data_IF_068043574417
#
_entry.id   IF_068043574417
#
_cell.length_a   1.000
_cell.length_b   1.000
_cell.length_c   1.000
_cell.angle_alpha   90.00
_cell.angle_beta   90.00
_cell.angle_gamma   90.00
#
_symmetry.space_group_name_H-M   'P 1'
#
loop_
_entity.id
_entity.type
_entity.pdbx_description
1 polymer ?
#
# COMPACT_ATOMS: atom_id res chain seq x y z
N UNK A 1 6.48 26.56 1.35
CA UNK A 1 5.78 26.73 -0.06
C UNK A 1 4.19 26.74 -0.39
N UNK A 2 3.75 27.73 -0.77
CA UNK A 2 2.47 27.71 -0.99
C UNK A 2 1.90 27.13 -2.33
N UNK A 3 0.93 26.38 -2.26
CA UNK A 3 0.09 26.37 -3.74
C UNK A 3 0.56 26.68 -5.18
N UNK A 4 0.42 28.48 -5.13
CA UNK A 4 0.58 29.13 -6.32
C UNK A 4 2.36 28.58 -6.38
N UNK A 5 3.49 28.58 -5.40
CA UNK A 5 4.57 28.72 -5.90
C UNK A 5 4.97 27.29 -6.57
N UNK A 6 4.56 26.50 -6.41
CA UNK A 6 4.60 24.96 -6.63
C UNK A 6 3.97 25.13 -8.18
N UNK A 7 2.56 25.88 -8.61
CA UNK A 7 2.36 26.11 -9.87
C UNK A 7 2.95 27.05 -10.27
N UNK A 8 3.65 27.77 -9.92
CA UNK A 8 4.70 28.78 -10.75
C UNK A 8 5.93 27.85 -11.14
N UNK A 9 6.35 27.07 -10.05
CA UNK A 9 7.26 26.23 -10.50
C UNK A 9 6.96 25.53 -11.55
N UNK A 10 5.76 24.90 -11.40
CA UNK A 10 5.97 23.32 -12.15
C UNK A 10 5.40 24.47 -13.61
N UNK A 11 4.63 25.54 -14.14
CA UNK A 11 4.59 26.58 -15.37
C UNK A 11 6.42 27.14 -15.80
N UNK A 12 6.72 27.09 -14.81
CA UNK A 12 8.50 27.67 -14.72
C UNK A 12 9.13 26.42 -15.75
N UNK A 13 9.28 25.34 -15.08
CA UNK A 13 10.44 24.50 -15.43
C UNK A 13 9.41 23.73 -16.97
N UNK A 14 7.93 23.90 -16.87
CA UNK A 14 7.28 23.34 -18.03
C UNK A 14 7.82 24.54 -19.08
N UNK A 15 7.86 25.50 -19.20
CA UNK A 15 8.28 26.47 -20.30
C UNK A 15 9.97 26.40 -20.10
N UNK A 16 10.93 26.10 -19.30
CA UNK A 16 11.95 26.02 -19.80
C UNK A 16 12.02 24.83 -20.80
N UNK A 17 11.55 23.81 -20.05
CA UNK A 17 11.90 22.02 -21.09
C UNK A 17 11.36 23.03 -22.34
N UNK A 18 10.18 23.50 -22.92
CA UNK A 18 9.75 23.65 -24.29
C UNK A 18 10.68 24.93 -24.44
N UNK A 19 11.36 25.53 -24.02
CA UNK A 19 12.53 26.44 -24.39
C UNK A 19 14.23 25.58 -25.13
N UNK A 20 13.79 24.71 -24.51
CA UNK A 20 15.48 23.85 -24.81
C UNK A 20 14.85 22.87 -25.48
N UNK A 21 13.67 22.72 -26.29
CA UNK A 21 12.80 21.41 -27.21
C UNK A 21 12.81 20.47 -26.73
N UNK A 22 13.13 20.37 -24.96
CA UNK A 22 12.31 19.30 -24.35
C UNK A 22 10.83 19.03 -24.14
N UNK A 23 10.49 18.00 -23.77
CA UNK A 23 8.93 17.37 -23.89
C UNK A 23 8.20 18.30 -22.25
N UNK A 24 7.59 18.33 -22.18
CA UNK A 24 6.79 19.44 -21.47
C UNK A 24 6.29 18.76 -20.19
N UNK A 25 6.15 16.84 -20.13
CA UNK A 25 6.14 16.12 -19.05
C UNK A 25 7.58 16.03 -18.50
N UNK A 26 8.50 16.17 -19.09
CA UNK A 26 9.79 16.39 -18.42
C UNK A 26 9.68 16.83 -17.32
N UNK A 27 9.28 18.68 -18.19
CA UNK A 27 9.54 19.51 -16.85
C UNK A 27 8.59 19.57 -15.74
N UNK A 28 7.38 18.99 -16.28
CA UNK A 28 6.71 19.11 -14.74
C UNK A 28 7.00 17.69 -14.14
N UNK A 29 7.54 16.65 -14.17
CA UNK A 29 8.00 15.54 -13.86
C UNK A 29 9.31 16.38 -13.18
N UNK A 30 10.34 17.27 -13.47
CA UNK A 30 11.45 17.44 -12.41
C UNK A 30 11.22 18.93 -11.65
N UNK A 31 9.97 19.34 -11.98
CA UNK A 31 9.11 20.47 -10.75
C UNK A 31 9.08 19.05 -9.60
N UNK A 32 7.98 18.42 -10.08
CA UNK A 32 7.96 17.37 -8.97
C UNK A 32 9.22 16.73 -8.30
N UNK A 33 10.40 16.58 -8.60
CA UNK A 33 11.42 16.42 -7.79
C UNK A 33 11.82 17.19 -7.11
N UNK A 34 11.97 18.83 -7.65
CA UNK A 34 12.39 19.75 -7.10
C UNK A 34 11.33 20.01 -5.34
N UNK A 35 10.28 19.68 -5.87
CA UNK A 35 9.18 20.36 -4.91
C UNK A 35 9.38 19.10 -3.75
N UNK A 36 9.11 17.50 -4.26
CA UNK A 36 9.74 16.81 -3.29
C UNK A 36 10.86 16.77 -2.29
N UNK A 37 12.02 17.24 -2.85
CA UNK A 37 13.62 17.49 -2.37
C UNK A 37 13.20 18.89 -1.00
N UNK A 38 12.67 19.69 -1.61
CA UNK A 38 11.86 20.48 -0.60
C UNK A 38 10.93 20.49 0.32
N UNK A 39 10.50 19.65 0.57
CA UNK A 39 10.39 18.74 1.90
C UNK A 39 8.83 19.20 2.77
N UNK A 40 7.56 18.88 1.18
CA UNK A 40 6.56 19.77 1.30
C UNK A 40 5.56 19.18 2.40
N UNK A 41 5.32 19.87 3.35
CA UNK A 41 4.00 19.57 4.31
C UNK A 41 2.67 18.63 3.61
N UNK A 42 2.25 17.09 4.95
CA UNK A 42 1.58 16.83 3.95
C UNK A 42 -0.20 17.67 3.34
N UNK A 43 -0.13 18.45 4.06
CA UNK A 43 -1.31 19.38 3.81
C UNK A 43 -0.86 20.10 2.30
N UNK A 44 0.23 20.52 2.16
CA UNK A 44 0.44 20.61 0.70
C UNK A 44 0.37 19.55 -0.82
N UNK A 45 0.52 18.85 0.05
CA UNK A 45 0.44 17.28 -1.19
C UNK A 45 -0.64 17.25 -0.89
N UNK A 46 -1.56 16.74 -0.48
CA UNK A 46 -2.48 16.69 -0.17
C UNK A 46 -3.95 17.04 -1.08
N UNK A 47 -3.30 18.88 -1.02
CA UNK A 47 -3.90 19.36 -1.65
C UNK A 47 -3.44 19.87 -3.24
N UNK A 48 -2.64 19.24 -3.67
CA UNK A 48 -1.83 19.38 -4.89
C UNK A 48 -2.24 17.75 -5.50
N UNK A 49 -2.85 16.73 -4.71
CA UNK A 49 -3.23 15.49 -5.17
C UNK A 49 -4.89 15.98 -5.13
N UNK A 50 -5.39 16.22 -4.32
CA UNK A 50 -6.58 17.00 -4.96
C UNK A 50 -7.05 17.92 -6.64
N UNK A 51 -5.57 18.43 -7.00
CA UNK A 51 -5.84 18.90 -8.58
C UNK A 51 -5.56 17.96 -8.90
N UNK A 52 -4.56 16.95 -8.97
CA UNK A 52 -4.12 15.95 -9.79
C UNK A 52 -5.26 15.41 -9.83
N UNK A 53 -6.02 14.52 -9.10
CA UNK A 53 -6.98 13.45 -8.71
C UNK A 53 -8.13 14.12 -9.33
N UNK A 54 -8.63 15.15 -8.83
CA UNK A 54 -9.78 15.73 -9.30
C UNK A 54 -9.97 16.77 -10.20
N UNK A 55 -9.46 17.33 -10.82
CA UNK A 55 -9.32 18.39 -11.89
C UNK A 55 -8.49 17.69 -13.22
N UNK A 56 -6.88 17.41 -13.29
CA UNK A 56 -6.27 17.01 -13.68
C UNK A 56 -6.58 15.76 -14.65
N UNK A 57 -6.18 14.68 -13.86
CA UNK A 57 -6.51 12.95 -14.55
C UNK A 57 -7.75 12.85 -15.33
N UNK A 58 -8.95 13.53 -15.37
CA UNK A 58 -9.58 13.47 -15.43
C UNK A 58 -10.15 14.01 -16.96
N UNK A 59 -9.46 15.24 -17.17
CA UNK A 59 -9.17 16.09 -18.18
C UNK A 59 -8.38 15.61 -19.60
N UNK A 60 -7.50 14.76 -18.31
CA UNK A 60 -6.38 14.48 -19.66
C UNK A 60 -7.10 12.93 -20.19
N UNK A 61 -7.91 11.90 -19.32
CA UNK A 61 -8.32 10.68 -19.89
C UNK A 61 -9.59 10.79 -20.56
N UNK A 62 -10.41 11.92 -20.93
CA UNK A 62 -11.50 12.79 -21.35
C UNK A 62 -10.76 13.26 -23.00
N UNK A 63 -10.07 13.74 -22.54
CA UNK A 63 -9.11 14.09 -24.09
C UNK A 63 -8.77 13.46 -24.82
N UNK A 64 -7.83 12.36 -24.34
CA UNK A 64 -7.74 11.08 -25.09
C UNK A 64 -8.85 10.22 -25.44
N UNK A 65 -9.76 10.28 -24.38
CA UNK A 65 -11.07 9.38 -24.91
C UNK A 65 -11.10 10.04 -26.11
N UNK A 66 -11.92 11.56 -26.29
CA UNK A 66 -12.73 12.06 -27.53
C UNK A 66 -11.62 11.88 -29.03
N UNK A 67 -10.43 12.38 -28.67
CA UNK A 67 -9.26 11.68 -30.27
C UNK A 67 -9.17 10.14 -30.35
N UNK A 68 -9.76 9.35 -29.71
CA UNK A 68 -10.13 8.04 -30.34
C UNK A 68 -11.14 7.66 -31.53
N UNK A 69 -11.05 7.38 -32.41
CA UNK A 69 -11.57 7.00 -33.50
C UNK A 69 -12.09 5.43 -33.35
N UNK A 70 -12.95 5.06 -32.21
CA UNK A 70 -13.18 3.83 -32.29
C UNK A 70 -14.09 3.24 -33.30
N UNK A 71 -15.29 3.74 -34.09
CA UNK A 71 -15.62 3.20 -34.46
C UNK A 71 -14.62 2.72 -36.33
N UNK A 72 -13.93 3.44 -36.05
CA UNK A 72 -12.61 3.83 -37.25
C UNK A 72 -11.99 2.36 -36.76
N UNK A 73 -11.36 2.35 -35.74
CA UNK A 73 -10.97 0.94 -35.25
C UNK A 73 -11.13 -0.03 -35.61
N UNK A 74 -12.78 -0.23 -35.16
CA UNK A 74 -13.39 -1.73 -35.52
C UNK A 74 -13.64 -1.81 -36.98
N UNK A 75 -14.07 -0.81 -37.47
CA UNK A 75 -14.35 -1.29 -38.59
C UNK A 75 -13.53 -1.99 -39.65
N UNK A 76 -12.03 -2.01 -39.63
CA UNK A 76 -11.09 -2.71 -39.95
C UNK A 76 -10.87 -4.18 -39.35
N UNK A 77 -11.05 -5.59 -39.62
CA UNK A 77 -10.92 -6.36 -39.10
C UNK A 77 -9.02 -7.20 -39.38
N UNK A 78 -8.59 -6.19 -39.70
CA UNK A 78 -7.05 -6.29 -39.40
C UNK A 78 -6.27 -5.87 -38.53
N UNK A 79 -7.07 -4.19 -38.31
CA UNK A 79 -6.94 -3.44 -36.87
C UNK A 79 -7.21 -4.53 -35.52
N UNK A 80 -8.66 -4.89 -35.70
CA UNK A 80 -9.01 -5.84 -34.41
C UNK A 80 -7.97 -7.04 -34.23
N UNK A 81 -7.30 -7.27 -35.02
CA UNK A 81 -6.22 -8.46 -35.25
C UNK A 81 -5.05 -7.82 -34.46
N UNK A 82 -4.60 -6.63 -34.63
CA UNK A 82 -3.26 -5.73 -33.91
C UNK A 82 -3.64 -6.11 -32.58
N UNK A 83 -4.92 -5.77 -32.31
CA UNK A 83 -4.90 -5.31 -30.36
C UNK A 83 -4.17 -6.52 -29.74
N UNK A 84 -4.63 -7.48 -29.64
CA UNK A 84 -4.41 -8.67 -29.31
C UNK A 84 -2.80 -9.11 -29.20
N UNK A 85 -2.22 -8.66 -30.58
CA UNK A 85 -0.68 -8.88 -30.56
C UNK A 85 -0.01 -7.98 -30.19
N UNK A 86 -0.68 -6.69 -29.88
CA UNK A 86 0.17 -5.42 -29.10
C UNK A 86 -0.11 -5.69 -27.29
N UNK A 87 -1.09 -6.12 -26.94
CA UNK A 87 -0.86 -6.81 -25.50
C UNK A 87 -0.52 -7.87 -25.09
N UNK A 88 -0.50 -8.96 -25.69
CA UNK A 88 0.27 -9.70 -25.64
C UNK A 88 2.44 -9.11 -25.77
N UNK A 89 2.75 -8.04 -26.74
CA UNK A 89 3.63 -7.62 -27.26
C UNK A 89 4.22 -6.93 -25.12
N UNK A 90 3.11 -5.97 -24.89
CA UNK A 90 2.97 -5.52 -23.89
C UNK A 90 3.69 -6.08 -22.61
N UNK A 91 2.69 -7.66 -22.12
CA UNK A 91 2.90 -8.34 -21.29
C UNK A 91 4.67 -9.25 -21.60
N UNK A 92 4.89 -9.28 -22.59
CA UNK A 92 6.06 -10.31 -22.77
C UNK A 92 7.63 -8.65 -22.50
N UNK A 93 7.09 -7.54 -22.76
CA UNK A 93 8.16 -6.58 -22.74
C UNK A 93 8.24 -6.35 -21.33
N UNK A 94 7.33 -6.76 -20.24
CA UNK A 94 7.96 -6.88 -18.93
C UNK A 94 7.93 -7.93 -18.11
N UNK A 95 7.99 -8.71 -18.90
CA UNK A 95 8.16 -10.22 -18.79
C UNK A 95 9.64 -10.72 -18.53
N UNK A 96 10.50 -10.36 -19.66
CA UNK A 96 12.13 -9.95 -19.81
C UNK A 96 12.09 -9.48 -18.72
N UNK A 97 12.95 -8.39 -17.95
CA UNK A 97 13.20 -7.66 -17.24
C UNK A 97 12.63 -7.82 -15.85
N UNK A 98 11.90 -8.49 -15.63
CA UNK A 98 11.19 -8.84 -14.20
C UNK A 98 11.56 -10.42 -14.09
N UNK A 99 11.66 -11.09 -14.84
CA UNK A 99 12.71 -12.69 -14.59
C UNK A 99 13.53 -12.48 -14.25
N UNK A 100 14.55 -11.34 -14.16
CA UNK A 100 15.47 -11.20 -13.57
C UNK A 100 15.21 -10.95 -11.61
N UNK A 101 13.81 -10.70 -11.41
CA UNK A 101 13.72 -10.78 -10.18
C UNK A 101 13.28 -12.01 -9.49
N UNK A 102 13.67 -12.73 -10.28
CA UNK A 102 13.40 -14.11 -10.21
C UNK A 102 14.72 -14.54 -8.99
N UNK A 103 15.60 -14.16 -9.02
CA UNK A 103 17.07 -14.67 -8.28
C UNK A 103 16.39 -14.00 -6.94
N UNK A 104 15.51 -13.31 -6.29
CA UNK A 104 15.41 -12.88 -5.17
C UNK A 104 13.29 -13.17 -4.41
N UNK A 105 12.85 -13.52 -5.65
CA UNK A 105 11.59 -13.90 -5.58
C UNK A 105 10.74 -15.01 -6.00
N UNK A 106 9.76 -16.09 -5.68
CA UNK A 106 9.20 -16.95 -6.04
C UNK A 106 8.64 -17.14 -7.77
N UNK A 107 8.53 -17.76 -8.20
CA UNK A 107 8.19 -17.61 -9.76
C UNK A 107 6.61 -16.87 -10.05
N UNK A 108 5.57 -17.46 -8.76
CA UNK A 108 4.08 -16.82 -8.91
C UNK A 108 3.99 -15.61 -8.78
N UNK A 109 4.81 -14.99 -7.93
CA UNK A 109 5.11 -13.42 -7.25
C UNK A 109 5.95 -12.48 -8.37
N UNK A 110 6.96 -13.31 -9.04
CA UNK A 110 7.64 -12.53 -10.31
C UNK A 110 6.79 -12.78 -11.13
N UNK A 111 6.35 -13.35 -11.75
CA UNK A 111 4.81 -13.26 -12.78
C UNK A 111 3.86 -12.76 -12.52
N UNK A 112 3.32 -12.30 -11.35
CA UNK A 112 2.25 -11.61 -10.81
C UNK A 112 2.72 -10.41 -11.07
N UNK A 113 3.96 -9.90 -10.59
CA UNK A 113 4.60 -8.25 -10.82
C UNK A 113 4.68 -8.26 -12.30
N UNK A 114 5.16 -8.75 -13.04
CA UNK A 114 5.12 -8.89 -14.59
C UNK A 114 3.56 -8.10 -14.59
N UNK A 115 2.43 -8.82 -14.55
CA UNK A 115 1.61 -8.41 -14.77
C UNK A 115 1.36 -7.14 -14.06
N UNK A 116 1.54 -6.52 -13.22
CA UNK A 116 0.50 -5.73 -12.39
C UNK A 116 1.17 -4.65 -13.06
N UNK A 117 3.19 -4.82 -13.96
CA UNK A 117 3.74 -3.69 -14.20
C UNK A 117 3.44 -3.12 -15.65
N UNK A 118 2.32 -4.24 -16.15
CA UNK A 118 2.21 -4.10 -17.53
C UNK A 118 0.68 -3.19 -17.30
N UNK A 119 0.04 -2.85 -16.24
CA UNK A 119 -1.03 -1.87 -16.26
C UNK A 119 -0.75 -0.35 -16.34
N UNK A 120 0.23 0.14 -16.90
CA UNK A 120 0.73 1.39 -17.38
C UNK A 120 0.07 1.59 -18.36
N UNK A 121 -1.07 2.48 -18.27
CA UNK A 121 -1.59 3.53 -19.51
C UNK A 121 -0.96 5.01 -20.04
N UNK A 122 -0.56 5.78 -19.01
CA UNK A 122 0.31 6.98 -19.41
C UNK A 122 0.88 7.57 -20.16
N UNK A 123 2.14 6.47 -19.59
CA UNK A 123 3.22 6.66 -20.86
C UNK A 123 3.21 6.10 -21.89
N UNK A 124 2.33 5.20 -22.45
CA UNK A 124 1.94 4.34 -23.65
C UNK A 124 1.48 5.38 -24.28
N UNK A 125 0.44 6.68 -23.60
CA UNK A 125 -0.62 7.54 -24.45
C UNK A 125 0.41 8.62 -24.61
N UNK A 126 1.68 9.13 -23.92
CA UNK A 126 2.03 10.12 -24.68
C UNK A 126 3.18 9.36 -25.34
N UNK A 127 3.74 8.60 -25.22
CA UNK A 127 4.86 8.21 -26.70
C UNK A 127 4.12 7.85 -28.04
N UNK A 128 2.87 7.46 -27.81
CA UNK A 128 1.73 7.16 -29.18
C UNK A 128 1.64 8.94 -29.55
N UNK A 129 1.00 9.58 -28.68
CA UNK A 129 1.25 11.04 -29.07
C UNK A 129 2.09 11.87 -29.44
N UNK A 130 3.03 11.33 -29.23
CA UNK A 130 4.36 12.32 -29.35
C UNK A 130 4.62 11.77 -31.10
N UNK A 131 4.57 9.81 -30.88
CA UNK A 131 5.16 9.59 -32.28
C UNK A 131 4.14 10.10 -33.36
N UNK A 132 2.65 10.11 -32.69
CA UNK A 132 1.74 10.59 -34.07
C UNK A 132 2.45 12.37 -34.28
N UNK A 133 2.75 13.06 -33.32
CA UNK A 133 2.81 14.65 -33.67
C UNK A 133 4.08 14.95 -35.17
N UNK A 134 5.38 13.40 -34.07
CA UNK A 134 6.11 13.68 -35.25
C UNK A 134 6.30 12.93 -36.46
N UNK A 135 5.08 12.30 -36.92
CA UNK A 135 4.61 11.67 -38.23
C UNK A 135 4.96 10.40 -38.13
N UNK A 136 5.45 9.97 -37.20
CA UNK A 136 6.74 8.24 -37.29
C UNK A 136 5.33 7.55 -37.33
N UNK A 137 4.08 7.20 -36.68
CA UNK A 137 2.87 6.45 -36.64
C UNK A 137 1.85 7.44 -37.12
N UNK A 138 1.03 6.57 -37.69
CA UNK A 138 -0.38 7.53 -38.19
C UNK A 138 -1.37 7.43 -37.12
N UNK A 139 -2.33 8.25 -37.20
CA UNK A 139 -3.47 8.26 -36.06
C UNK A 139 -4.17 6.99 -36.09
N UNK A 140 -4.07 5.73 -36.89
CA UNK A 140 -4.62 5.10 -36.71
C UNK A 140 -3.59 4.09 -35.57
N UNK A 141 -2.19 4.01 -36.05
CA UNK A 141 -1.38 2.99 -34.69
C UNK A 141 -1.63 3.72 -33.43
N UNK A 142 -1.72 5.34 -33.52
CA UNK A 142 -1.62 5.44 -32.66
C UNK A 142 -3.01 5.24 -31.93
N UNK A 143 -4.44 5.45 -32.30
CA UNK A 143 -5.18 4.85 -31.63
C UNK A 143 -5.61 3.29 -30.79
N UNK A 144 -4.33 2.93 -31.61
CA UNK A 144 -4.42 0.93 -31.52
C UNK A 144 -3.35 1.20 -30.53
N UNK A 145 -2.68 2.09 -30.10
CA UNK A 145 -1.61 1.88 -29.22
C UNK A 145 -2.24 1.43 -27.89
N UNK A 146 -2.89 3.43 -28.25
CA UNK A 146 -4.03 3.64 -26.70
C UNK A 146 -5.10 2.68 -26.46
N UNK A 147 -6.08 2.43 -27.52
CA UNK A 147 -6.39 1.45 -27.16
C UNK A 147 -6.49 0.26 -26.75
N UNK A 148 -5.11 -0.48 -26.90
CA UNK A 148 -4.69 -1.84 -26.38
C UNK A 148 -3.65 -1.43 -25.20
N UNK A 149 -3.52 -0.39 -25.30
CA UNK A 149 -3.06 0.01 -23.42
C UNK A 149 -4.71 0.04 -22.38
N UNK A 150 -5.28 0.84 -22.65
CA UNK A 150 -6.28 0.51 -22.28
C UNK A 150 -7.12 -0.27 -21.63
N UNK A 151 -6.99 -1.68 -22.92
CA UNK A 151 -7.71 -2.43 -22.59
C UNK A 151 -7.13 -3.37 -21.58
N UNK A 152 -5.51 -3.27 -21.74
CA UNK A 152 -4.91 -3.89 -20.94
C UNK A 152 -4.80 -3.42 -19.63
N UNK A 153 -4.90 -2.21 -19.52
CA UNK A 153 -5.14 -1.37 -17.87
C UNK A 153 -6.43 -1.82 -17.22
N UNK A 154 -7.65 -2.32 -17.79
CA UNK A 154 -8.45 -2.85 -17.46
C UNK A 154 -8.39 -4.20 -16.87
N UNK A 155 -7.85 -5.07 -17.90
CA UNK A 155 -7.85 -6.77 -17.53
C UNK A 155 -6.49 -7.10 -16.17
N UNK A 156 -5.35 -6.51 -17.05
CA UNK A 156 -4.32 -7.15 -16.59
C UNK A 156 -4.36 -6.78 -14.86
N UNK A 157 -5.03 -6.17 -14.19
CA UNK A 157 -5.25 -6.14 -12.38
C UNK A 157 -6.14 -7.04 -12.13
N UNK A 158 -7.29 -7.55 -13.14
CA UNK A 158 -7.97 -9.01 -12.55
C UNK A 158 -6.91 -10.03 -12.55
N UNK A 159 -6.27 -9.93 -13.77
CA UNK A 159 -5.46 -11.25 -13.86
C UNK A 159 -4.37 -11.37 -12.79
N UNK A 160 -3.44 -10.01 -12.27
CA UNK A 160 -2.53 -9.96 -11.45
C UNK A 160 -3.32 -10.13 -10.08
N UNK A 161 -4.52 -10.05 -9.48
CA UNK A 161 -5.10 -10.96 -8.25
C UNK A 161 -5.55 -12.24 -8.46
N UNK A 162 -5.53 -12.93 -9.65
CA UNK A 162 -5.57 -14.36 -9.49
C UNK A 162 -4.41 -15.00 -9.60
N UNK A 163 -2.98 -14.48 -9.95
CA UNK A 163 -1.77 -15.17 -10.25
C UNK A 163 -0.98 -14.86 -8.54
N UNK A 164 -0.96 -13.70 -8.02
CA UNK A 164 -0.45 -13.28 -6.83
C UNK A 164 -0.71 -14.20 -5.95
N UNK A 165 0.10 -15.07 -5.06
CA UNK A 165 0.23 -15.99 -4.10
C UNK A 165 0.25 -14.88 -2.62
N UNK A 166 -0.87 -15.04 -2.25
CA UNK A 166 -1.10 -14.74 -0.69
C UNK A 166 -0.03 -14.91 -0.04
N UNK A 167 0.85 -14.13 0.33
CA UNK A 167 2.01 -15.09 1.86
C UNK A 167 1.13 -15.35 2.68
N UNK A 168 1.28 -16.22 3.26
CA UNK A 168 0.88 -16.88 4.57
C UNK A 168 0.90 -15.87 5.68
N UNK A 169 2.21 -14.77 5.90
CA UNK A 169 2.28 -13.97 6.55
C UNK A 169 1.45 -12.60 6.64
N UNK A 170 0.55 -12.35 5.63
CA UNK A 170 0.25 -11.56 5.51
C UNK A 170 -1.56 -11.79 6.19
N UNK A 171 -1.90 -13.25 6.56
CA UNK A 171 -2.82 -13.77 7.22
C UNK A 171 -2.31 -13.62 8.79
N UNK A 172 -0.90 -14.13 9.54
CA UNK A 172 -0.66 -14.05 10.53
C UNK A 172 -1.28 -12.53 11.59
N UNK A 173 -2.63 -12.74 12.35
CA UNK A 173 -2.44 -11.73 13.52
C UNK A 173 -1.59 -12.10 14.17
N UNK A 174 -1.38 -10.65 14.70
CA UNK A 174 -0.02 -10.74 15.84
C UNK A 174 -0.95 -10.91 16.92
N UNK A 175 -0.67 -11.85 17.62
CA UNK A 175 -1.25 -12.07 19.13
C UNK A 175 -0.52 -11.48 20.32
N UNK A 176 -1.41 -10.67 20.81
CA UNK A 176 -0.86 -9.39 22.08
C UNK A 176 -2.04 -10.50 23.29
N UNK A 177 -0.97 -10.48 23.89
CA UNK A 177 -1.50 -11.38 25.63
C UNK A 177 -1.16 -9.83 26.34
N UNK A 178 -2.42 -9.62 26.89
CA UNK A 178 -2.80 -7.96 27.61
C UNK A 178 -2.77 -8.66 29.48
N UNK A 179 -2.01 -8.08 30.04
CA UNK A 179 -2.47 -8.65 31.37
C UNK A 179 -2.53 -7.39 32.24
N UNK A 180 -3.81 -7.66 32.98
CA UNK A 180 -4.30 -6.49 33.99
C UNK A 180 -5.68 -6.08 33.07
N UNK A 181 -6.64 -5.87 33.56
CA UNK A 181 -7.92 -5.23 33.08
C UNK A 181 -8.09 -4.01 33.78
N UNK A 182 -8.00 -2.43 33.87
CA UNK A 182 -7.92 -1.57 34.31
C UNK A 182 -8.40 -0.59 33.33
N UNK A 183 -8.40 0.16 33.51
CA UNK A 183 -9.00 2.12 32.94
C UNK A 183 -8.43 2.14 31.62
N UNK A 184 -6.80 2.15 31.64
CA UNK A 184 -5.99 2.12 30.85
C UNK A 184 -5.87 0.99 29.87
N UNK A 185 -5.70 -0.45 30.39
CA UNK A 185 -5.69 -1.44 29.68
C UNK A 185 -6.73 -1.66 28.07
N UNK A 186 -8.10 -1.37 28.79
CA UNK A 186 -9.15 -1.40 28.30
C UNK A 186 -9.34 -0.70 27.30
N UNK A 187 -9.33 0.59 26.72
CA UNK A 187 -9.05 1.49 25.56
C UNK A 187 -8.14 1.13 24.66
N UNK A 188 -7.09 0.56 25.01
CA UNK A 188 -6.00 0.63 24.73
C UNK A 188 -6.04 -0.77 24.07
N UNK A 189 -7.07 -2.44 24.76
CA UNK A 189 -7.19 -3.47 23.73
C UNK A 189 -8.29 -3.43 22.89
N UNK A 190 -9.45 -2.23 23.13
CA UNK A 190 -10.26 -1.32 22.04
C UNK A 190 -9.70 -0.80 20.93
N UNK A 191 -8.87 -0.21 20.94
CA UNK A 191 -8.28 0.77 20.26
C UNK A 191 -6.98 0.19 18.98
N UNK A 192 -6.71 -0.91 19.61
CA UNK A 192 -5.70 -1.59 18.97
C UNK A 192 -6.66 -2.87 18.01
N UNK A 193 -7.84 -3.38 18.26
CA UNK A 193 -9.07 -3.77 16.69
C UNK A 193 -8.40 -3.13 15.51
N UNK A 194 -7.79 -3.92 15.15
CA UNK A 194 -7.45 -4.30 13.33
C UNK A 194 -7.49 -5.98 13.02
N UNK A 195 -7.37 -5.69 11.78
CA UNK A 195 -7.00 -7.20 11.32
C UNK A 195 -6.10 -7.79 11.49
N UNK A 196 -5.12 -7.01 12.16
CA UNK A 196 -3.68 -7.92 12.11
C UNK A 196 -3.20 -7.94 13.54
N UNK A 197 -4.23 -7.66 14.52
CA UNK A 197 -3.84 -7.79 16.08
C UNK A 197 -5.06 -8.86 16.47
N UNK A 198 -4.99 -9.66 17.24
CA UNK A 198 -5.80 -10.84 17.85
C UNK A 198 -5.03 -10.79 19.46
N UNK A 199 -6.42 -9.83 20.58
CA UNK A 199 -6.39 -9.47 21.68
C UNK A 199 -6.58 -10.44 22.76
N UNK A 200 -6.09 -10.70 24.07
CA UNK A 200 -6.45 -11.99 24.62
C UNK A 200 -6.21 -11.31 26.08
N UNK A 201 -6.88 -10.91 27.11
CA UNK A 201 -6.84 -10.01 28.05
C UNK A 201 -6.92 -11.04 29.58
N UNK A 202 -5.67 -11.38 29.95
CA UNK A 202 -5.75 -12.01 31.49
C UNK A 202 -6.40 -10.59 32.50
N UNK A 203 -6.65 -11.13 33.33
CA UNK A 203 -7.35 -10.73 34.41
C UNK A 203 -7.85 -11.58 35.92
N UNK A 204 -7.51 -11.21 37.00
CA UNK A 204 -7.61 -11.89 38.06
C UNK A 204 -8.96 -10.83 38.66
N UNK A 205 -10.15 -11.62 39.20
CA UNK A 205 -11.15 -10.89 39.61
C UNK A 205 -11.52 -9.69 40.75
N UNK A 206 -10.32 -10.24 41.58
CA UNK A 206 -9.78 -9.43 42.43
C UNK A 206 -9.39 -7.49 42.25
N UNK A 207 -8.58 -7.43 40.87
CA UNK A 207 -7.94 -6.72 40.70
C UNK A 207 -8.15 -5.52 39.66
N UNK A 208 -9.66 -6.59 39.15
CA UNK A 208 -10.33 -5.92 37.96
C UNK A 208 -10.77 -5.38 38.36
N UNK A 209 -11.08 -4.42 36.76
CA UNK A 209 -12.38 -3.21 36.59
C UNK A 209 -13.42 -4.13 36.44
N UNK A 210 -14.84 -3.69 36.67
CA UNK A 210 -16.39 -4.59 36.66
C UNK A 210 -16.99 -4.03 34.75
N UNK A 211 -16.28 -3.10 34.13
CA UNK A 211 -16.63 -2.82 33.05
C UNK A 211 -16.84 -4.30 32.47
N UNK A 212 -18.05 -4.66 31.75
CA UNK A 212 -17.77 -5.92 30.51
C UNK A 212 -17.53 -5.15 28.94
N UNK A 213 -16.84 -6.17 28.65
CA UNK A 213 -15.89 -5.38 27.40
C UNK A 213 -16.57 -5.86 26.42
N UNK A 214 -16.96 -5.64 25.39
CA UNK A 214 -17.29 -6.07 23.91
C UNK A 214 -16.72 -7.38 23.59
N UNK A 215 -17.60 -9.01 23.21
CA UNK A 215 -17.22 -10.10 23.17
C UNK A 215 -16.26 -10.50 21.98
N UNK A 216 -15.73 -9.66 21.05
CA UNK A 216 -14.90 -9.54 20.40
C UNK A 216 -13.11 -9.30 21.06
N UNK A 217 -13.07 -9.58 22.20
CA UNK A 217 -11.75 -9.82 22.65
C UNK A 217 -11.95 -10.42 23.82
N UNK A 218 -11.10 -12.06 23.51
CA UNK A 218 -11.12 -13.01 24.34
C UNK A 218 -10.30 -12.68 26.00
N UNK A 219 -11.23 -12.74 26.69
CA UNK A 219 -11.08 -12.69 28.05
C UNK A 219 -10.93 -14.01 29.19
N UNK A 220 -9.58 -13.60 29.52
CA UNK A 220 -9.04 -15.06 30.60
C UNK A 220 -9.00 -14.14 31.66
N UNK A 221 -10.28 -15.24 32.36
CA UNK A 221 -9.99 -15.16 34.14
C UNK A 221 -9.00 -16.01 34.29
N UNK A 222 -7.82 -15.39 35.18
CA UNK A 222 -6.51 -16.20 36.24
C UNK A 222 -7.24 -16.22 37.65
N UNK A 223 -6.78 -17.33 38.24
CA UNK A 223 -6.81 -17.43 39.46
C UNK A 223 -5.33 -16.69 40.12
N UNK A 224 -4.19 -17.09 39.63
CA UNK A 224 -2.76 -16.13 40.08
C UNK A 224 -1.67 -16.11 38.50
N UNK A 225 -0.53 -15.16 38.78
CA UNK A 225 -0.14 -14.61 38.04
C UNK A 225 1.28 -15.87 38.00
N UNK A 226 1.16 -16.94 38.28
CA UNK A 226 1.71 -17.82 38.52
C UNK A 226 2.50 -18.41 37.23
N UNK A 227 4.31 -18.77 36.57
CA UNK A 227 4.30 -19.57 35.13
C UNK A 227 3.47 -20.47 35.14
N UNK A 228 3.20 -21.39 35.91
CA UNK A 228 2.43 -22.61 34.91
C UNK A 228 1.06 -22.45 34.32
N UNK A 229 0.08 -21.46 35.54
CA UNK A 229 -1.27 -21.13 34.59
C UNK A 229 -1.24 -20.10 33.40
N UNK A 230 0.07 -19.21 33.53
CA UNK A 230 0.10 -18.73 32.55
C UNK A 230 0.40 -19.10 31.18
N UNK A 231 1.48 -20.32 31.46
CA UNK A 231 1.96 -21.22 30.44
C UNK A 231 0.74 -21.91 29.54
N UNK A 232 -0.07 -22.74 30.39
CA UNK A 232 -1.23 -23.32 30.22
C UNK A 232 -2.30 -22.39 29.62
N UNK A 233 -2.60 -21.49 29.70
CA UNK A 233 -3.46 -20.45 28.99
C UNK A 233 -3.05 -19.98 27.70
N UNK A 234 -1.83 -20.40 27.92
CA UNK A 234 -1.33 -19.62 25.90
C UNK A 234 -0.81 -18.41 26.13
N UNK A 235 -0.27 -18.12 27.61
CA UNK A 235 0.00 -16.28 27.32
C UNK A 235 1.50 -16.53 27.04
N UNK A 236 2.30 -17.08 26.82
CA UNK A 236 3.64 -16.60 26.44
C UNK A 236 3.75 -17.80 24.84
N UNK A 237 3.10 -17.80 24.59
CA UNK A 237 2.25 -18.19 23.21
C UNK A 237 2.58 -16.96 22.03
N UNK A 238 1.95 -15.81 22.35
CA UNK A 238 1.94 -14.77 22.44
C UNK A 238 3.44 -14.01 21.74
N UNK A 239 3.21 -13.08 20.52
CA UNK A 239 4.13 -12.36 20.13
C UNK A 239 4.42 -11.47 20.99
N UNK A 240 3.35 -10.45 21.94
CA UNK A 240 4.03 -8.90 22.43
C UNK A 240 3.05 -9.62 23.89
N UNK A 241 3.75 -9.37 24.77
CA UNK A 241 2.79 -9.74 26.01
C UNK A 241 3.26 -8.17 26.56
N UNK A 242 1.34 -7.98 27.08
CA UNK A 242 1.81 -6.09 27.51
C UNK A 242 1.59 -6.29 29.41
N UNK A 243 2.08 -6.16 29.89
CA UNK A 243 2.11 -6.32 31.49
C UNK A 243 1.44 -4.54 31.87
N UNK A 244 0.13 -4.94 32.11
CA UNK A 244 -0.61 -3.02 32.25
C UNK A 244 -1.26 -3.40 33.88
N UNK A 245 -1.12 -4.54 34.33
CA UNK A 245 -1.97 -4.61 36.20
C UNK A 245 -1.51 -3.27 36.87
N UNK A 246 -2.25 -3.13 37.88
CA UNK A 246 -2.49 -2.12 39.10
C UNK A 246 -0.91 -2.28 39.52
N UNK A 247 -0.12 -3.37 39.73
CA UNK A 247 0.85 -3.71 40.88
C UNK A 247 2.29 -4.00 39.53
N UNK A 248 3.22 -2.87 40.08
CA UNK A 248 4.10 -2.87 39.24
C UNK A 248 5.19 -4.53 39.62
N UNK A 249 4.97 -4.85 40.76
CA UNK A 249 5.80 -6.32 41.11
C UNK A 249 5.19 -7.51 40.16
N UNK A 250 3.57 -7.75 40.14
CA UNK A 250 3.56 -8.44 38.98
C UNK A 250 3.68 -8.10 37.71
N UNK A 251 3.87 -6.71 37.48
CA UNK A 251 3.84 -6.44 35.95
C UNK A 251 5.63 -6.91 35.58
N UNK A 252 6.35 -6.75 36.58
CA UNK A 252 7.73 -7.15 36.87
C UNK A 252 8.19 -8.23 36.61
N UNK A 253 7.47 -8.56 37.23
CA UNK A 253 7.77 -10.66 37.65
C UNK A 253 6.69 -11.55 36.35
N UNK A 254 5.91 -10.94 35.68
CA UNK A 254 5.42 -11.36 34.41
C UNK A 254 5.84 -11.21 33.24
N UNK A 255 6.73 -9.94 32.98
CA UNK A 255 7.69 -9.57 31.91
C UNK A 255 9.24 -10.14 32.33
N UNK A 256 9.34 -10.91 33.13
CA UNK A 256 10.57 -11.71 33.52
C UNK A 256 10.07 -13.50 32.83
N UNK A 257 9.00 -13.51 33.66
CA UNK A 257 8.77 -14.71 32.96
C UNK A 257 8.48 -15.00 32.10
N UNK A 258 7.84 -13.98 30.94
CA UNK A 258 7.55 -14.17 29.71
C UNK A 258 8.92 -13.66 28.53
N UNK A 259 10.12 -12.94 29.14
CA UNK A 259 11.46 -13.01 28.83
C UNK A 259 12.03 -14.15 28.76
N UNK A 260 11.85 -15.45 29.88
CA UNK A 260 12.44 -16.70 30.13
C UNK A 260 11.78 -17.82 28.83
N UNK A 261 10.36 -17.59 28.66
CA UNK A 261 9.78 -18.64 27.59
C UNK A 261 10.18 -17.99 26.42
N UNK A 262 10.91 -17.04 26.28
CA UNK A 262 11.55 -16.44 24.48
C UNK A 262 10.56 -15.48 23.74
N UNK A 263 9.75 -14.57 24.81
CA UNK A 263 8.61 -13.64 23.66
C UNK A 263 9.45 -12.60 23.67
N UNK A 264 9.77 -11.97 22.70
CA UNK A 264 10.75 -11.21 22.18
C UNK A 264 10.07 -9.81 22.32
N UNK A 265 9.13 -9.27 22.34
CA UNK A 265 8.77 -7.54 22.77
C UNK A 265 7.45 -8.24 23.65
N UNK A 266 8.06 -7.39 24.87
CA UNK A 266 7.51 -6.98 25.77
C UNK A 266 7.59 -5.32 26.28
N UNK A 267 6.50 -5.22 26.56
CA UNK A 267 6.13 -3.35 27.33
C UNK A 267 5.45 -3.19 28.41
N UNK A 268 6.19 -2.98 29.21
CA UNK A 268 5.78 -2.64 30.77
C UNK A 268 4.79 -1.46 30.81
N UNK A 269 3.98 -1.21 30.60
CA UNK A 269 3.05 0.44 31.13
C UNK A 269 2.98 0.95 32.30
N UNK A 270 3.88 1.49 33.18
CA UNK A 270 3.33 2.69 34.13
C UNK A 270 4.89 3.06 34.19
N UNK A 271 4.55 4.38 34.53
CA UNK A 271 6.14 4.99 34.72
C UNK A 271 6.66 4.96 36.24
N UNK A 272 7.91 4.59 36.31
CA UNK A 272 9.26 5.22 37.07
C UNK A 272 10.16 5.30 35.98
N UNK A 273 10.54 6.52 36.13
CA UNK A 273 11.71 6.84 35.14
C UNK A 273 12.97 6.04 35.79
N UNK A 274 13.65 4.99 34.34
CA UNK A 274 14.98 4.75 34.97
C UNK A 274 15.70 5.26 35.39
N UNK A 275 15.77 5.28 37.11
CA UNK A 275 17.77 5.98 37.22
C UNK A 275 18.11 4.52 37.78
#
# INVERSE_FOLDING_TARGET
IGIRAVFALIILLVALAEGVGAEHILGAFLAGVVVSLLGPTQDLVEKLDSFGYGFFIPIFFIMVGVDLDIPSLISDPKVLLIIPVLIIAFIISKLIPVMLLKKWFDMKTTIASAFLLTSTLSLVIAAAKIAEKLGTISEEISGILILSAVITCVFVPIVFKKLIPIPDEMQRSIKVAMIGKNQLSIPIAQGLRSQLYEISLYYRKDLSDHRVLSDDITMIEITDYHSDILNRLGLYDSDIVVCSTNDDEINRRVALMAKAHGVERRQITRSTPCA
#
